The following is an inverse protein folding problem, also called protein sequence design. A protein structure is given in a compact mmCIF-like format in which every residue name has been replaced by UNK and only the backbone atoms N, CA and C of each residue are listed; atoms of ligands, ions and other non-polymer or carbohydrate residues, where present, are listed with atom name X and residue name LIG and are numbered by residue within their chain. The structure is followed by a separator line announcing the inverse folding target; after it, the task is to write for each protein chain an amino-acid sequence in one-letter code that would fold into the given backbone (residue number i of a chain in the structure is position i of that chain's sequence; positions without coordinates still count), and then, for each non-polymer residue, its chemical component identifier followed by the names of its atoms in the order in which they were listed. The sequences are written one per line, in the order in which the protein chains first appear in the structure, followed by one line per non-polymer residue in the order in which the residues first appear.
data_IF_327768802757
#
_entry.id   IF_327768802757
#
_cell.length_a   1.000
_cell.length_b   1.000
_cell.length_c   1.000
_cell.angle_alpha   90.00
_cell.angle_beta   90.00
_cell.angle_gamma   90.00
#
_symmetry.space_group_name_H-M   'P 1'
#
loop_
_entity.id
_entity.type
_entity.pdbx_description
1 polymer ?
#
# COMPACT_ATOMS: atom_id res chain seq x y z
N UNK A 1 -25.29 -28.35 28.89
CA UNK A 1 -24.42 -28.31 29.08
C UNK A 1 -23.96 -29.26 30.23
N UNK A 2 -22.19 -30.05 29.84
CA UNK A 2 -22.04 -31.24 30.98
C UNK A 2 -20.93 -29.97 31.67
N UNK A 3 -20.68 -31.07 33.04
CA UNK A 3 -19.55 -30.21 33.79
C UNK A 3 -18.09 -30.32 33.34
N UNK A 4 -17.82 -30.45 32.14
CA UNK A 4 -16.62 -30.21 31.36
C UNK A 4 -16.73 -29.05 30.87
N UNK A 5 -17.77 -28.50 29.81
CA UNK A 5 -18.17 -27.50 29.65
C UNK A 5 -18.24 -26.60 30.16
N UNK A 6 -18.76 -26.92 31.58
CA UNK A 6 -18.96 -25.71 32.54
C UNK A 6 -17.55 -25.42 32.88
N UNK A 7 -16.40 -26.07 33.59
CA UNK A 7 -15.46 -25.97 33.49
C UNK A 7 -14.49 -24.81 32.67
N UNK A 8 -14.52 -25.83 31.20
CA UNK A 8 -14.09 -24.90 30.65
C UNK A 8 -14.09 -23.32 29.99
N UNK A 9 -15.01 -23.18 29.94
CA UNK A 9 -16.17 -21.69 29.99
C UNK A 9 -15.53 -20.54 31.14
N UNK A 10 -15.22 -21.52 32.54
CA UNK A 10 -15.23 -20.85 33.70
C UNK A 10 -13.28 -20.31 33.15
N UNK A 11 -12.52 -21.27 33.30
CA UNK A 11 -10.81 -21.11 32.73
C UNK A 11 -10.76 -20.64 31.29
N UNK A 12 -11.23 -20.41 30.08
CA UNK A 12 -11.40 -19.44 29.11
C UNK A 12 -12.10 -17.97 28.94
N UNK A 13 -12.83 -17.70 30.46
CA UNK A 13 -13.56 -16.10 30.55
C UNK A 13 -12.37 -15.55 31.04
N UNK A 14 -11.37 -16.33 31.77
CA UNK A 14 -10.50 -15.66 32.67
C UNK A 14 -9.31 -15.45 31.88
N UNK A 15 -8.96 -16.10 30.62
CA UNK A 15 -7.81 -16.21 29.67
C UNK A 15 -8.25 -16.24 28.82
N UNK A 16 -8.05 -14.74 28.32
CA UNK A 16 -8.28 -14.72 26.41
C UNK A 16 -7.27 -15.46 25.77
N UNK A 17 -6.15 -15.57 26.19
CA UNK A 17 -5.21 -16.53 25.09
C UNK A 17 -5.92 -17.91 24.96
N UNK A 18 -6.14 -18.72 25.83
CA UNK A 18 -6.57 -19.89 25.66
C UNK A 18 -7.86 -20.08 25.12
N UNK A 19 -8.94 -18.66 25.14
CA UNK A 19 -9.92 -18.69 23.98
C UNK A 19 -9.16 -18.80 22.99
N UNK A 20 -8.45 -17.60 22.51
CA UNK A 20 -8.12 -17.52 20.76
C UNK A 20 -7.34 -18.66 20.68
N UNK A 21 -6.65 -19.54 21.62
CA UNK A 21 -5.74 -20.76 20.71
C UNK A 21 -6.43 -21.80 20.53
N UNK A 22 -7.41 -21.74 21.40
CA UNK A 22 -8.42 -23.47 21.71
C UNK A 22 -9.62 -23.33 20.82
N UNK A 23 -10.32 -22.06 20.69
CA UNK A 23 -11.79 -22.37 20.22
C UNK A 23 -12.11 -21.39 18.52
N UNK A 24 -10.63 -19.92 18.86
CA UNK A 24 -11.06 -19.56 17.06
C UNK A 24 -10.28 -19.98 16.67
N UNK A 25 -11.00 -19.46 15.21
CA UNK A 25 -10.70 -20.05 13.95
C UNK A 25 -10.19 -18.91 12.97
N UNK A 26 -9.29 -19.25 12.16
CA UNK A 26 -9.02 -17.67 10.92
C UNK A 26 -9.55 -18.55 9.72
N UNK A 27 -9.37 -17.51 8.76
CA UNK A 27 -9.72 -18.00 7.28
C UNK A 27 -8.58 -17.86 6.53
N UNK A 28 -7.96 -18.44 5.87
CA UNK A 28 -7.05 -18.55 4.74
C UNK A 28 -7.45 -18.68 3.32
N UNK A 29 -7.36 -17.55 2.14
CA UNK A 29 -8.07 -17.74 1.34
C UNK A 29 -7.59 -19.17 0.48
N UNK A 30 -5.87 -19.58 0.74
CA UNK A 30 -5.70 -20.73 0.00
C UNK A 30 -5.80 -21.81 0.77
N UNK A 31 -5.95 -21.78 1.92
CA UNK A 31 -5.48 -22.90 3.26
C UNK A 31 -6.85 -23.24 3.67
N UNK A 32 -8.26 -22.21 3.37
CA UNK A 32 -9.37 -22.25 4.25
C UNK A 32 -9.45 -22.34 5.69
N UNK A 33 -10.26 -22.57 6.33
CA UNK A 33 -10.70 -22.54 7.54
C UNK A 33 -8.85 -23.29 8.29
N UNK A 34 -8.76 -22.37 9.51
CA UNK A 34 -7.46 -22.81 9.92
C UNK A 34 -7.51 -22.18 11.93
N UNK A 35 -6.91 -23.17 12.48
CA UNK A 35 -6.88 -22.84 13.88
C UNK A 35 -6.43 -21.78 13.98
N UNK A 36 -6.59 -20.99 15.27
CA UNK A 36 -5.63 -19.74 15.68
C UNK A 36 -4.48 -20.18 16.31
N UNK A 37 -3.37 -19.84 15.77
CA UNK A 37 -1.94 -20.31 15.75
C UNK A 37 -1.44 -19.43 16.92
N UNK A 38 -0.56 -20.36 17.81
CA UNK A 38 -0.08 -19.71 19.14
C UNK A 38 1.68 -19.29 18.36
N UNK A 39 1.64 -17.72 18.44
CA UNK A 39 2.80 -17.43 18.07
C UNK A 39 2.90 -16.42 19.44
N UNK A 40 4.16 -16.57 19.43
CA UNK A 40 4.47 -15.41 21.10
C UNK A 40 4.20 -14.05 20.62
N UNK A 41 4.20 -13.29 19.69
CA UNK A 41 4.12 -12.26 19.56
C UNK A 41 2.47 -11.96 19.63
N UNK A 42 1.52 -12.77 19.31
CA UNK A 42 0.13 -12.77 19.27
C UNK A 42 -0.10 -12.57 20.95
N UNK A 43 0.32 -13.62 21.66
CA UNK A 43 0.34 -13.65 22.99
C UNK A 43 0.80 -12.64 23.72
N UNK A 44 2.17 -12.24 23.54
CA UNK A 44 2.39 -11.18 23.60
C UNK A 44 1.86 -9.97 23.62
N UNK A 45 0.98 -9.41 22.32
CA UNK A 45 0.41 -8.18 21.94
C UNK A 45 -1.16 -8.58 22.62
N UNK A 46 -1.95 -9.67 23.30
CA UNK A 46 -2.87 -9.73 23.95
C UNK A 46 -2.52 -9.41 25.28
N UNK A 47 -1.64 -9.98 25.40
CA UNK A 47 -1.13 -9.25 27.15
C UNK A 47 -1.18 -7.92 27.01
N UNK A 48 -0.30 -7.39 26.15
CA UNK A 48 -0.58 -5.34 25.94
C UNK A 48 -1.61 -5.13 26.26
N UNK A 49 -2.95 -5.32 25.29
CA UNK A 49 -4.01 -5.30 25.08
C UNK A 49 -4.91 -5.08 26.53
N UNK A 50 -4.38 -6.32 27.42
CA UNK A 50 -5.30 -6.66 28.80
C UNK A 50 -4.47 -5.53 29.63
N UNK A 51 -3.55 -5.28 29.51
CA UNK A 51 -2.40 -4.44 30.77
C UNK A 51 -2.82 -2.88 30.31
N UNK A 52 -2.92 -2.49 29.25
CA UNK A 52 -2.46 -1.06 28.66
C UNK A 52 -3.99 -0.44 27.89
N UNK A 53 -3.93 0.65 28.50
CA UNK A 53 -5.74 1.49 28.40
C UNK A 53 -5.36 1.67 26.59
N UNK A 54 -4.39 2.77 26.47
CA UNK A 54 -3.97 3.09 25.33
C UNK A 54 -2.89 2.58 24.79
N UNK A 55 -3.37 1.93 23.57
CA UNK A 55 -2.19 1.21 22.62
C UNK A 55 -2.13 2.01 21.25
N UNK A 56 -0.78 1.81 20.48
CA UNK A 56 -0.28 1.93 19.49
C UNK A 56 0.32 0.93 18.80
N UNK A 57 -0.43 0.13 17.91
CA UNK A 57 0.56 -0.98 17.42
C UNK A 57 0.95 -0.78 15.75
N UNK A 58 2.11 0.00 15.91
CA UNK A 58 3.79 -0.23 14.22
C UNK A 58 2.97 -1.19 14.06
N UNK A 59 2.83 -2.17 12.72
CA UNK A 59 2.94 -3.93 12.76
C UNK A 59 3.40 -3.83 10.68
N UNK A 60 4.29 -4.71 10.61
CA UNK A 60 4.48 -5.14 9.18
C UNK A 60 2.78 -5.90 9.37
N UNK A 61 2.78 -6.08 7.57
CA UNK A 61 1.30 -6.48 6.94
C UNK A 61 1.14 -7.89 7.64
N UNK A 62 -0.21 -8.17 7.25
CA UNK A 62 -0.76 -9.62 7.17
C UNK A 62 0.07 -10.21 8.54
N UNK A 63 0.43 -9.71 9.92
CA UNK A 63 0.45 -10.07 11.23
C UNK A 63 -0.57 -10.88 12.07
N UNK A 64 -1.47 -10.72 11.24
CA UNK A 64 -2.41 -11.66 12.33
C UNK A 64 -3.94 -10.68 13.25
N UNK A 65 -3.08 -9.27 12.98
CA UNK A 65 -3.72 -8.06 14.11
C UNK A 65 -4.99 -8.52 14.45
N UNK A 66 -5.64 -8.01 13.14
CA UNK A 66 -7.11 -8.01 13.33
C UNK A 66 -8.02 -8.97 13.40
N UNK A 67 -7.41 -10.30 12.86
CA UNK A 67 -8.10 -11.67 13.44
C UNK A 67 -8.10 -11.32 14.92
N UNK A 68 -6.79 -11.50 15.44
CA UNK A 68 -6.80 -10.84 17.31
C UNK A 68 -7.61 -10.20 17.65
N UNK A 69 -7.70 -9.19 17.01
CA UNK A 69 -8.78 -7.80 17.53
C UNK A 69 -10.33 -8.67 17.97
N UNK A 70 -10.44 -9.18 16.56
CA UNK A 70 -12.11 -10.18 15.93
C UNK A 70 -12.07 -10.69 17.51
N UNK A 71 -11.32 -11.60 17.59
CA UNK A 71 -11.55 -12.65 18.79
C UNK A 71 -11.50 -11.91 19.96
N UNK A 72 -10.73 -10.80 20.71
CA UNK A 72 -10.55 -10.61 21.61
C UNK A 72 -12.00 -9.09 22.74
N UNK A 73 -12.68 -8.68 21.39
CA UNK A 73 -13.70 -8.07 21.33
C UNK A 73 -15.02 -8.87 21.45
N UNK A 74 -14.72 -10.58 20.67
CA UNK A 74 -15.89 -10.87 20.63
C UNK A 74 -15.78 -11.96 22.50
N UNK A 75 -14.23 -12.26 22.74
CA UNK A 75 -14.19 -12.73 23.64
C UNK A 75 -14.75 -11.94 25.23
N UNK A 76 -14.60 -10.21 25.09
CA UNK A 76 -14.84 -9.85 25.72
C UNK A 76 -16.18 -9.20 26.18
N UNK A 77 -17.15 -9.32 24.75
CA UNK A 77 -18.68 -9.63 24.91
C UNK A 77 -19.10 -10.57 25.23
N UNK A 78 -18.85 -11.91 25.46
CA UNK A 78 -19.13 -12.91 25.59
C UNK A 78 -19.03 -13.22 27.47
N UNK A 79 -18.07 -12.52 28.24
CA UNK A 79 -17.35 -13.22 29.06
C UNK A 79 -17.06 -11.75 30.22
N UNK A 80 -17.16 -10.78 29.45
CA UNK A 80 -16.60 -9.66 30.60
C UNK A 80 -17.78 -8.59 30.90
N UNK A 81 -18.06 -7.87 31.35
CA UNK A 81 -19.30 -6.78 32.17
C UNK A 81 -19.94 -6.61 30.81
N UNK A 82 -21.25 -5.86 30.78
CA UNK A 82 -21.86 -5.19 29.43
C UNK A 82 -20.77 -4.05 28.76
N UNK A 83 -20.93 -4.05 27.92
CA UNK A 83 -19.97 -3.22 27.26
C UNK A 83 -20.35 -2.69 25.48
N UNK A 84 -20.04 -1.74 25.11
CA UNK A 84 -19.68 -1.75 23.77
C UNK A 84 -18.49 -1.49 23.08
N UNK A 85 -18.16 -2.05 22.08
CA UNK A 85 -16.92 -2.16 21.44
C UNK A 85 -16.68 -1.80 19.86
N UNK A 86 -16.20 -0.76 19.65
CA UNK A 86 -16.34 0.14 18.47
C UNK A 86 -15.06 -0.42 17.56
N UNK A 87 -15.62 -1.61 16.35
CA UNK A 87 -14.15 -1.29 15.17
C UNK A 87 -14.19 0.15 14.88
N UNK A 88 -13.27 0.54 14.19
CA UNK A 88 -12.92 2.02 12.73
C UNK A 88 -12.45 1.22 11.77
N UNK A 89 -12.33 1.57 10.80
CA UNK A 89 -11.68 1.42 9.74
C UNK A 89 -11.95 2.17 8.76
N UNK A 90 -11.08 1.99 7.53
CA UNK A 90 -10.95 3.30 5.95
C UNK A 90 -12.44 3.81 5.77
N UNK A 91 -13.01 2.74 5.53
CA UNK A 91 -14.16 2.54 4.69
C UNK A 91 -15.07 1.83 5.55
N UNK A 92 -16.39 1.84 4.55
CA UNK A 92 -17.86 0.71 4.69
C UNK A 92 -16.94 -0.47 4.82
N UNK A 93 -16.94 -0.64 3.59
CA UNK A 93 -16.35 -2.36 3.38
C UNK A 93 -15.35 -3.09 4.33
N UNK A 94 -14.58 -1.88 4.63
CA UNK A 94 -13.46 -2.59 5.45
C UNK A 94 -13.66 -3.01 7.00
N UNK A 95 -15.20 -1.72 7.01
CA UNK A 95 -15.72 -1.75 8.21
C UNK A 95 -16.80 -3.38 8.59
N UNK A 96 -17.50 -3.40 7.80
CA UNK A 96 -18.20 -4.61 7.61
C UNK A 96 -17.18 -6.26 7.43
N UNK A 97 -15.92 -6.19 6.77
CA UNK A 97 -14.75 -7.38 6.91
C UNK A 97 -14.36 -7.35 8.46
N UNK A 98 -14.72 -6.19 8.84
CA UNK A 98 -14.05 -6.46 10.52
C UNK A 98 -15.26 -7.23 11.12
N UNK A 99 -16.30 -7.11 11.26
CA UNK A 99 -17.36 -7.10 11.72
C UNK A 99 -17.96 -8.84 10.92
N UNK A 100 -17.53 -9.35 10.09
CA UNK A 100 -18.02 -10.53 9.13
C UNK A 100 -16.63 -11.63 9.83
N UNK A 101 -15.54 -10.86 10.31
CA UNK A 101 -14.39 -11.59 11.46
C UNK A 101 -14.72 -12.53 12.92
N UNK A 102 -15.66 -11.40 13.57
CA UNK A 102 -16.34 -11.67 14.48
C UNK A 102 -17.47 -12.69 14.15
N UNK A 103 -18.54 -12.57 13.04
CA UNK A 103 -19.48 -13.56 12.92
C UNK A 103 -18.78 -15.10 12.74
N UNK A 104 -17.93 -14.69 11.73
CA UNK A 104 -17.11 -16.40 11.59
C UNK A 104 -16.49 -17.13 12.60
N UNK A 105 -16.06 -16.10 13.91
CA UNK A 105 -15.36 -17.16 14.78
C UNK A 105 -16.35 -17.31 15.60
N UNK A 106 -17.67 -16.15 16.01
CA UNK A 106 -18.81 -16.91 16.67
C UNK A 106 -19.80 -17.92 16.11
N UNK A 107 -19.65 -18.07 14.20
CA UNK A 107 -20.53 -19.10 14.10
C UNK A 107 -19.81 -20.47 14.35
N UNK A 108 -18.19 -20.23 14.83
CA UNK A 108 -17.30 -21.59 14.89
C UNK A 108 -17.37 -22.06 15.93
N UNK A 109 -17.79 -21.34 17.52
CA UNK A 109 -17.93 -21.47 18.68
C UNK A 109 -18.75 -22.64 18.57
N UNK A 110 -18.53 -23.74 20.30
CA UNK A 110 -19.48 -24.48 20.47
C UNK A 110 -20.81 -24.05 20.90
N UNK A 111 -22.38 -24.86 20.99
CA UNK A 111 -23.24 -24.47 21.30
C UNK A 111 -23.40 -23.67 22.71
N UNK A 112 -22.83 -24.22 23.51
CA UNK A 112 -22.83 -23.93 24.84
C UNK A 112 -21.94 -22.55 25.27
N UNK A 113 -21.19 -22.17 24.25
CA UNK A 113 -20.67 -20.63 24.52
C UNK A 113 -21.29 -19.95 23.60
N UNK A 114 -22.39 -19.87 22.75
CA UNK A 114 -23.36 -19.21 22.19
C UNK A 114 -24.32 -18.22 22.51
N UNK A 115 -24.26 -17.66 23.18
CA UNK A 115 -25.77 -16.45 23.67
C UNK A 115 -26.49 -16.36 22.55
N UNK A 116 -27.91 -15.98 22.77
CA UNK A 116 -28.87 -15.37 21.48
C UNK A 116 -28.15 -14.32 21.08
N UNK A 117 -28.12 -13.99 20.48
CA UNK A 117 -28.10 -12.38 19.83
C UNK A 117 -29.40 -11.90 19.75
N UNK A 118 -29.12 -10.51 19.92
CA UNK A 118 -30.23 -9.86 19.91
C UNK A 118 -30.58 -8.56 18.80
N UNK A 119 -29.36 -8.30 17.89
CA UNK A 119 -28.99 -7.79 16.86
C UNK A 119 -28.28 -8.41 16.02
N UNK A 120 -28.24 -8.33 14.66
CA UNK A 120 -27.07 -9.02 13.76
C UNK A 120 -27.50 -8.42 12.07
N UNK A 121 -27.28 -7.05 12.14
CA UNK A 121 -26.71 -6.26 11.25
C UNK A 121 -25.43 -5.99 10.68
N UNK A 122 -25.47 -4.85 9.90
CA UNK A 122 -24.10 -4.98 9.09
C UNK A 122 -23.21 -4.58 9.68
N UNK A 123 -23.82 -3.65 10.29
CA UNK A 123 -23.59 -2.50 11.58
C UNK A 123 -23.03 -3.25 12.85
N UNK A 124 -23.75 -3.88 13.22
CA UNK A 124 -23.96 -4.23 14.70
C UNK A 124 -24.10 -5.85 14.86
N UNK A 125 -23.41 -6.39 15.53
CA UNK A 125 -23.61 -7.84 16.70
C UNK A 125 -24.00 -7.23 18.17
N UNK A 126 -25.74 -7.89 18.42
CA UNK A 126 -25.67 -7.38 20.73
C UNK A 126 -25.93 -8.66 20.94
N UNK A 127 -25.37 -9.41 22.47
CA UNK A 127 -25.55 -10.52 22.79
C UNK A 127 -26.14 -10.33 23.61
N UNK A 128 -27.72 -11.27 23.78
CA UNK A 128 -28.54 -10.88 24.82
C UNK A 128 -28.16 -11.20 26.16
N UNK A 129 -27.05 -11.44 26.61
CA UNK A 129 -26.57 -12.52 27.95
C UNK A 129 -26.53 -11.48 28.65
N UNK A 130 -25.50 -10.38 28.46
CA UNK A 130 -25.12 -9.00 29.11
C UNK A 130 -25.26 -7.92 28.56
N UNK A 131 -25.88 -7.66 27.49
CA UNK A 131 -26.63 -6.67 26.87
C UNK A 131 -24.66 -5.72 26.01
N UNK A 132 -23.70 -6.74 25.96
CA UNK A 132 -22.77 -6.04 25.13
C UNK A 132 -23.18 -6.60 23.55
N UNK A 133 -22.55 -5.34 23.08
CA UNK A 133 -22.58 -4.89 21.44
C UNK A 133 -21.44 -4.78 21.27
N UNK A 134 -21.14 -5.35 19.41
CA UNK A 134 -20.10 -4.63 18.91
C UNK A 134 -20.15 -4.04 17.72
N UNK A 135 -20.09 -3.50 17.61
CA UNK A 135 -19.79 -1.92 16.33
C UNK A 135 -19.13 -1.88 15.05
N UNK A 136 -19.29 -1.67 14.24
CA UNK A 136 -17.97 -1.73 13.26
C UNK A 136 -18.66 -0.28 12.15
N UNK A 137 -18.18 0.70 12.07
CA UNK A 137 -17.97 1.65 11.53
C UNK A 137 -16.91 2.21 10.26
N UNK A 138 -17.51 2.74 9.28
CA UNK A 138 -16.77 3.41 8.78
C UNK A 138 -15.94 4.71 9.29
N UNK A 139 -14.42 5.05 9.28
CA UNK A 139 -13.70 6.14 9.94
C UNK A 139 -14.36 6.94 9.49
N UNK A 140 -15.27 8.00 9.87
CA UNK A 140 -15.53 9.66 9.68
C UNK A 140 -15.67 10.66 10.62
N UNK A 141 -15.62 11.67 10.63
CA UNK A 141 -15.49 12.71 11.46
C UNK A 141 -16.51 12.81 12.43
N UNK A 142 -17.96 12.26 12.28
CA UNK A 142 -18.74 12.54 13.29
C UNK A 142 -19.79 10.81 13.91
N UNK A 143 -19.12 10.03 12.69
CA UNK A 143 -19.64 8.53 13.46
C UNK A 143 -19.10 8.34 14.89
N UNK A 144 -17.98 8.61 14.75
CA UNK A 144 -17.52 8.08 16.86
C UNK A 144 -18.67 9.14 18.05
N UNK A 145 -18.86 10.32 17.64
CA UNK A 145 -19.74 11.20 18.42
C UNK A 145 -20.67 10.71 19.23
N UNK A 146 -21.60 9.62 18.37
CA UNK A 146 -23.03 8.98 18.60
C UNK A 146 -22.81 7.88 19.95
N UNK A 147 -21.49 7.46 19.84
CA UNK A 147 -21.54 6.35 20.91
C UNK A 147 -20.55 6.73 21.97
N UNK A 148 -20.55 5.62 23.11
CA UNK A 148 -19.47 5.89 24.41
C UNK A 148 -19.10 4.24 24.67
N UNK A 149 -17.62 4.34 23.64
CA UNK A 149 -17.93 2.57 24.02
C UNK A 149 -16.44 2.19 24.84
N UNK A 150 -16.57 1.28 24.97
CA UNK A 150 -15.98 0.93 26.25
C UNK A 150 -14.05 0.06 25.80
N UNK A 151 -14.09 -0.12 24.18
CA UNK A 151 -13.33 -0.20 23.63
C UNK A 151 -13.62 -0.09 22.53
N UNK A 152 -12.36 0.71 21.85
CA UNK A 152 -12.19 1.34 20.24
C UNK A 152 -10.93 0.63 19.92
N UNK A 153 -10.83 0.10 18.99
CA UNK A 153 -9.82 -0.85 17.89
C UNK A 153 -10.33 0.25 16.29
N UNK A 154 -9.08 0.83 16.34
CA UNK A 154 -8.97 1.32 14.93
C UNK A 154 -7.88 0.74 13.65
N UNK A 155 -8.29 0.24 12.92
CA UNK A 155 -7.36 -0.58 11.78
C UNK A 155 -7.71 0.03 10.89
N UNK A 156 -5.84 0.22 10.05
CA UNK A 156 -4.78 1.35 8.96
C UNK A 156 -4.97 2.84 9.22
N UNK A 157 -5.11 2.77 10.46
CA UNK A 157 -5.51 4.59 11.27
C UNK A 157 -4.42 5.36 10.55
N UNK A 158 -3.07 5.08 10.40
CA UNK A 158 -2.54 6.31 9.32
C UNK A 158 -3.22 6.00 7.78
N UNK A 159 -3.88 5.34 7.33
CA UNK A 159 -4.57 5.76 6.09
C UNK A 159 -5.73 6.14 6.02
N UNK A 160 -6.51 6.56 7.17
CA UNK A 160 -8.01 6.88 7.18
C UNK A 160 -7.71 8.25 6.84
N UNK A 161 -8.81 8.94 6.58
CA UNK A 161 -9.20 10.44 6.21
C UNK A 161 -9.65 11.28 7.26
N UNK A 162 -8.94 12.61 7.43
CA UNK A 162 -9.39 12.85 8.85
C UNK A 162 -9.32 12.47 9.93
N UNK A 163 -8.17 11.86 10.38
CA UNK A 163 -7.58 11.22 11.57
C UNK A 163 -8.10 11.92 12.18
N UNK A 164 -7.41 13.76 12.46
CA UNK A 164 -6.95 14.06 13.65
C UNK A 164 -8.86 14.50 14.46
N UNK A 165 -9.75 14.90 13.29
CA UNK A 165 -10.62 15.17 13.42
C UNK A 165 -11.97 13.66 14.52
N UNK A 166 -11.35 12.69 13.66
CA UNK A 166 -11.73 11.29 14.30
C UNK A 166 -11.07 11.31 15.77
N UNK A 167 -9.97 11.08 16.00
CA UNK A 167 -9.53 11.54 17.22
C UNK A 167 -9.93 12.30 18.10
N UNK A 168 -9.99 13.34 17.75
CA UNK A 168 -11.18 14.66 18.67
C UNK A 168 -12.47 14.22 18.82
N UNK A 169 -13.06 13.28 18.21
CA UNK A 169 -14.38 12.68 18.33
C UNK A 169 -14.57 11.72 19.28
N UNK A 170 -13.16 10.99 19.49
CA UNK A 170 -13.14 9.78 19.99
C UNK A 170 -12.36 10.38 21.28
N UNK A 171 -12.33 11.21 21.61
CA UNK A 171 -11.21 11.63 22.81
C UNK A 171 -12.66 12.20 24.36
N UNK A 172 -13.45 12.17 23.84
CA UNK A 172 -14.08 12.55 25.38
C UNK A 172 -14.75 11.26 25.81
N UNK A 173 -14.78 10.14 25.00
CA UNK A 173 -15.10 8.70 25.59
C UNK A 173 -14.12 7.72 26.22
N UNK A 174 -13.00 8.18 26.15
CA UNK A 174 -11.50 7.71 25.69
C UNK A 174 -11.05 8.22 27.28
N UNK A 175 -11.43 9.69 27.70
CA UNK A 175 -11.16 10.30 28.91
C UNK A 175 -12.40 9.68 29.87
N UNK A 176 -13.32 9.03 29.80
CA UNK A 176 -14.29 8.67 30.39
C UNK A 176 -13.59 7.15 30.80
N UNK A 177 -12.71 6.26 30.36
CA UNK A 177 -12.14 5.29 31.03
C UNK A 177 -12.12 3.87 29.69
N UNK A 178 -12.44 4.26 28.78
CA UNK A 178 -12.67 3.52 27.04
C UNK A 178 -10.99 3.14 27.16
N UNK A 179 -11.27 2.22 26.44
CA UNK A 179 -9.43 1.55 26.04
C UNK A 179 -9.58 1.86 24.74
N UNK A 180 -7.92 2.38 23.94
CA UNK A 180 -8.03 2.33 22.58
C UNK A 180 -7.12 1.00 22.21
N UNK A 181 -6.75 0.72 21.31
CA UNK A 181 -5.89 0.11 20.23
C UNK A 181 -6.03 0.57 18.85
N UNK A 182 -4.94 1.54 18.43
CA UNK A 182 -5.14 2.04 16.85
C UNK A 182 -3.89 1.15 16.37
N UNK A 183 -3.75 0.69 15.05
CA UNK A 183 -3.14 -0.29 14.38
C UNK A 183 -3.10 0.04 12.97
N UNK A 184 -1.73 -0.09 12.55
CA UNK A 184 -1.42 0.50 11.23
C UNK A 184 0.09 -0.19 10.87
N UNK A 185 0.06 -0.14 9.53
CA UNK A 185 1.79 -0.04 9.14
C UNK A 185 1.87 1.51 9.00
N UNK A 186 2.84 1.92 8.81
CA UNK A 186 3.12 3.21 9.47
C UNK A 186 2.68 4.15 8.37
N UNK A 187 2.62 3.82 7.06
CA UNK A 187 1.83 4.71 5.76
C UNK A 187 2.62 6.55 5.58
N UNK A 188 3.90 6.12 6.19
CA UNK A 188 4.58 7.64 6.19
C UNK A 188 4.75 8.50 7.12
N UNK A 189 5.61 9.49 7.58
CA UNK A 189 5.64 10.01 8.68
C UNK A 189 4.54 11.43 8.38
N UNK A 190 3.59 11.70 7.49
CA UNK A 190 2.66 12.58 7.47
C UNK A 190 1.05 12.67 8.09
N UNK A 191 0.79 11.40 8.84
CA UNK A 191 -0.24 11.30 9.72
C UNK A 191 -0.59 11.30 11.34
N UNK A 192 -1.23 11.28 11.93
CA UNK A 192 -1.76 11.58 13.18
C UNK A 192 -1.09 9.81 14.06
N UNK A 193 -1.19 8.94 13.53
CA UNK A 193 -0.65 7.63 14.07
C UNK A 193 0.78 7.69 13.79
N UNK A 194 1.59 7.85 12.70
CA UNK A 194 3.22 8.06 12.45
C UNK A 194 3.52 8.98 14.08
N UNK A 195 2.35 10.19 13.66
CA UNK A 195 2.97 11.81 14.94
C UNK A 195 2.56 11.02 16.67
N UNK A 196 1.82 10.03 16.98
CA UNK A 196 1.46 9.31 18.22
C UNK A 196 2.57 8.83 18.23
N UNK A 197 2.97 7.51 17.50
CA UNK A 197 4.19 6.69 17.83
C UNK A 197 5.28 7.05 18.25
N UNK A 198 5.69 8.37 17.19
CA UNK A 198 7.00 8.95 17.37
C UNK A 198 7.05 9.82 18.82
N UNK A 199 6.02 10.52 18.99
CA UNK A 199 5.96 10.75 20.56
C UNK A 199 5.65 10.46 21.52
N UNK A 200 5.29 9.12 21.18
CA UNK A 200 5.67 8.10 22.52
C UNK A 200 6.32 7.20 22.69
N UNK A 201 7.31 6.94 21.72
CA UNK A 201 8.47 6.45 21.53
C UNK A 201 9.24 6.97 22.56
N UNK A 202 10.42 6.15 23.46
CA UNK A 202 11.19 6.70 24.06
C UNK A 202 12.32 7.18 23.55
N UNK A 203 12.99 8.68 23.95
CA UNK A 203 13.91 9.49 23.31
C UNK A 203 15.09 8.36 23.35
N UNK A 204 15.87 8.30 21.75
CA UNK A 204 17.10 7.26 21.78
C UNK A 204 18.09 7.98 23.13
N UNK A 205 17.87 9.46 23.70
CA UNK A 205 19.27 9.81 24.65
C UNK A 205 18.50 10.75 25.61
N UNK A 206 17.47 10.18 26.46
CA UNK A 206 16.60 11.21 26.81
C UNK A 206 17.71 11.86 28.22
N UNK A 207 17.16 13.30 28.07
CA UNK A 207 17.59 13.80 29.12
C UNK A 207 17.38 13.99 30.32
N UNK A 208 17.83 14.32 31.53
CA UNK A 208 17.23 13.92 33.07
C UNK A 208 15.85 14.44 33.18
N UNK A 209 15.88 15.74 32.44
CA UNK A 209 14.91 16.02 32.44
C UNK A 209 13.13 15.37 32.23
N UNK A 210 14.00 14.78 31.13
CA UNK A 210 12.58 14.20 30.42
C UNK A 210 12.02 12.16 31.13
N UNK A 211 13.44 12.56 31.63
CA UNK A 211 12.97 11.03 32.73
C UNK A 211 12.45 11.55 34.19
N UNK A 212 12.53 12.73 34.53
CA UNK A 212 11.97 13.14 35.34
C UNK A 212 10.20 13.65 35.47
N UNK A 213 10.04 14.03 34.30
CA UNK A 213 8.43 14.63 33.79
C UNK A 213 8.21 13.29 33.59
N UNK A 214 8.29 11.97 33.18
CA UNK A 214 7.51 10.97 33.18
C UNK A 214 7.15 10.59 31.57
N UNK A 215 6.66 9.65 30.82
CA UNK A 215 6.24 9.41 29.58
C UNK A 215 5.35 11.13 29.33
N UNK A 216 5.77 11.41 28.14
CA UNK A 216 5.45 12.66 27.38
C UNK A 216 4.05 12.25 26.91
N UNK A 217 3.52 11.26 26.34
CA UNK A 217 2.13 10.45 25.81
C UNK A 217 1.83 9.33 26.48
N UNK A 218 0.19 9.64 26.79
CA UNK A 218 -0.31 8.47 27.61
C UNK A 218 -0.13 7.10 26.96
N UNK A 219 0.25 6.73 25.83
CA UNK A 219 0.17 5.89 24.98
C UNK A 219 1.37 4.67 25.11
N UNK A 220 1.17 3.55 24.88
CA UNK A 220 1.93 2.47 24.94
C UNK A 220 2.13 2.18 23.68
N UNK A 221 3.31 1.84 22.86
CA UNK A 221 3.37 1.61 21.84
C UNK A 221 4.25 -0.25 21.54
N UNK A 222 3.42 -0.83 20.76
CA UNK A 222 3.89 -2.25 20.54
C UNK A 222 3.86 -2.24 19.18
N UNK A 223 5.24 -2.77 19.19
CA UNK A 223 5.46 -3.11 17.98
C UNK A 223 5.79 -4.36 17.38
N UNK A 224 5.17 -4.60 16.49
CA UNK A 224 5.18 -5.73 15.60
C UNK A 224 5.82 -6.39 14.13
N UNK A 225 7.07 -6.91 14.13
CA UNK A 225 7.66 -6.89 12.97
C UNK A 225 7.61 -8.55 12.71
N UNK A 226 7.46 -8.16 11.13
CA UNK A 226 7.40 -9.53 10.17
C UNK A 226 8.66 -10.02 10.60
N UNK A 227 10.20 -10.02 11.41
CA UNK A 227 10.77 -11.18 11.92
C UNK A 227 10.49 -11.88 13.04
N UNK A 228 9.24 -11.16 13.27
CA UNK A 228 8.64 -12.05 14.76
C UNK A 228 7.52 -13.49 14.33
N UNK A 229 7.24 -12.97 13.48
CA UNK A 229 6.34 -14.13 12.65
C UNK A 229 7.06 -15.68 12.11
N UNK A 230 7.07 -16.93 12.61
CA UNK A 230 7.74 -17.76 12.38
C UNK A 230 8.15 -18.31 11.17
N UNK A 231 7.66 -18.29 9.87
CA UNK A 231 7.58 -18.51 8.32
C UNK A 231 8.02 -17.18 8.03
N UNK A 232 8.47 -16.02 8.16
CA UNK A 232 8.94 -15.08 7.25
C UNK A 232 10.45 -14.80 7.94
N UNK A 233 11.17 -15.16 9.15
CA UNK A 233 12.25 -15.04 9.09
C UNK A 233 13.50 -15.13 7.73
N UNK A 234 13.00 -15.91 7.17
CA UNK A 234 14.00 -16.37 6.52
C UNK A 234 14.24 -15.18 4.63
N UNK A 235 15.82 -15.18 4.37
CA UNK A 235 15.98 -14.59 3.08
C UNK A 235 15.16 -14.73 1.91
N UNK A 236 14.88 -15.89 2.10
CA UNK A 236 14.10 -16.30 0.65
C UNK A 236 12.17 -16.15 0.78
N UNK A 237 11.86 -16.24 1.90
CA UNK A 237 11.14 -14.99 2.39
C UNK A 237 10.75 -13.76 1.99
N UNK A 238 11.81 -13.39 2.53
CA UNK A 238 12.12 -11.53 2.29
C UNK A 238 12.02 -11.36 0.98
N UNK A 239 12.92 -11.92 0.29
CA UNK A 239 13.56 -11.47 -0.90
C UNK A 239 12.34 -12.20 -2.33
N UNK A 240 11.29 -12.87 -2.12
CA UNK A 240 9.99 -12.63 -2.55
C UNK A 240 8.88 -12.28 -2.28
N UNK A 241 8.84 -11.48 -1.21
CA UNK A 241 7.90 -10.37 -0.38
C UNK A 241 7.78 -9.15 -1.00
N UNK A 242 9.47 -9.34 -1.04
CA UNK A 242 10.19 -8.04 -1.55
C UNK A 242 9.87 -7.30 -3.62
N UNK A 243 9.82 -8.60 -4.22
CA UNK A 243 9.92 -8.08 -5.34
C UNK A 243 8.41 -7.77 -5.43
N UNK A 244 8.85 -6.85 -6.70
CA UNK A 244 7.68 -6.12 -7.32
C UNK A 244 7.22 -4.96 -6.42
N UNK A 245 7.83 -4.60 -5.20
CA UNK A 245 7.58 -3.58 -4.61
C UNK A 245 8.48 -2.22 -4.60
N UNK A 246 8.33 -1.45 -4.80
CA UNK A 246 9.51 -0.28 -4.29
C UNK A 246 9.70 -0.10 -2.73
N UNK A 247 11.12 0.06 -2.79
CA UNK A 247 12.03 0.02 -1.24
C UNK A 247 11.27 1.22 -0.33
N UNK A 248 10.63 2.40 -0.42
CA UNK A 248 9.98 2.87 0.09
C UNK A 248 8.58 2.06 0.63
N UNK A 249 8.19 1.59 -0.38
CA UNK A 249 6.66 0.54 0.11
C UNK A 249 7.09 -0.21 1.04
N UNK A 250 8.22 -1.11 1.07
CA UNK A 250 8.63 -2.40 1.82
C UNK A 250 9.14 -1.53 3.09
N UNK A 251 9.97 -0.66 3.25
CA UNK A 251 10.19 -0.12 4.28
C UNK A 251 8.91 0.74 5.45
N UNK A 252 7.71 0.96 4.48
CA UNK A 252 6.56 1.50 5.48
C UNK A 252 5.65 0.36 6.00
N UNK A 253 5.69 -1.32 4.93
CA UNK A 253 4.63 -1.81 4.81
C UNK A 253 5.31 -3.07 5.75
N UNK A 254 6.66 -3.50 5.22
CA UNK A 254 6.77 -4.60 6.65
C UNK A 254 8.18 -4.04 7.49
N UNK A 255 9.10 -3.36 7.19
CA UNK A 255 10.28 -2.83 8.13
C UNK A 255 9.61 -1.45 9.06
N UNK A 256 8.37 -1.22 9.02
CA UNK A 256 7.68 -0.08 10.18
C UNK A 256 8.53 0.79 9.94
N UNK A 257 9.12 2.00 8.77
CA UNK A 257 9.64 2.63 8.67
C UNK A 257 8.28 3.89 8.23
N UNK A 258 8.93 5.31 9.43
CA UNK A 258 8.15 6.29 9.38
C UNK A 258 9.06 7.24 8.63
N UNK A 259 9.98 6.74 8.30
CA UNK A 259 10.36 7.86 7.15
C UNK A 259 10.01 8.36 6.01
N UNK A 260 9.56 9.73 6.08
CA UNK A 260 9.72 10.73 4.67
C UNK A 260 9.89 10.10 3.50
N UNK A 261 9.32 10.34 2.40
CA UNK A 261 10.12 9.94 1.02
C UNK A 261 10.95 11.24 0.80
N UNK A 262 12.21 11.06 0.19
CA UNK A 262 12.49 12.68 -0.09
C UNK A 262 11.52 13.13 -1.56
N UNK A 263 11.79 14.65 -1.20
CA UNK A 263 11.10 15.39 -2.31
C UNK A 263 10.91 15.50 -3.92
N UNK A 264 11.95 13.97 -4.08
CA UNK A 264 11.89 13.58 -5.96
C UNK A 264 10.91 12.72 -5.79
N UNK A 265 10.51 12.64 -7.29
CA UNK A 265 9.36 11.47 -7.46
C UNK A 265 9.87 10.23 -7.52
N UNK A 266 11.34 10.18 -8.30
CA UNK A 266 12.24 9.08 -8.66
C UNK A 266 13.29 8.77 -7.63
N UNK A 267 12.56 8.50 -6.63
CA UNK A 267 14.28 9.09 -5.48
C UNK A 267 15.41 7.20 -5.85
N UNK A 268 14.71 6.72 -6.23
CA UNK A 268 15.56 5.06 -6.99
C UNK A 268 16.39 4.89 -7.82
N UNK A 269 16.15 6.89 -8.73
CA UNK A 269 17.27 6.94 -9.64
C UNK A 269 18.80 7.14 -8.96
N UNK A 270 20.00 6.21 -9.43
CA UNK A 270 21.08 6.24 -9.14
C UNK A 270 22.02 6.47 -10.43
N UNK A 271 22.47 7.72 -10.60
CA UNK A 271 23.26 7.63 -12.00
C UNK A 271 24.37 6.12 -12.53
N UNK A 272 25.07 5.74 -11.09
CA UNK A 272 26.13 4.86 -11.31
C UNK A 272 25.08 3.19 -11.24
N UNK A 273 24.03 2.87 -11.33
CA UNK A 273 23.48 1.89 -11.54
C UNK A 273 22.60 2.01 -12.89
N UNK A 274 22.25 3.03 -13.07
CA UNK A 274 20.88 3.27 -14.21
C UNK A 274 21.59 3.87 -15.42
N UNK A 275 22.64 4.90 -15.42
CA UNK A 275 23.31 4.97 -16.49
C UNK A 275 24.19 3.66 -17.06
N UNK A 276 24.08 4.05 -18.29
CA UNK A 276 25.28 3.22 -18.87
C UNK A 276 26.62 3.54 -19.36
N UNK A 277 27.99 2.84 -19.30
CA UNK A 277 28.70 3.77 -19.68
C UNK A 277 29.33 4.56 -20.68
N UNK A 278 29.01 3.64 -21.75
CA UNK A 278 28.49 3.57 -23.43
C UNK A 278 27.54 3.69 -23.83
N UNK A 279 27.28 4.71 -25.21
CA UNK A 279 25.78 4.42 -25.51
C UNK A 279 25.33 2.74 -25.69
N UNK A 280 24.01 2.84 -26.13
CA UNK A 280 23.29 1.82 -26.35
C UNK A 280 23.44 1.17 -28.32
N UNK A 281 24.36 0.13 -28.45
CA UNK A 281 23.94 -0.59 -29.77
C UNK A 281 22.89 -0.91 -30.01
N UNK A 282 21.81 -1.05 -30.64
CA UNK A 282 20.77 -1.31 -31.00
C UNK A 282 20.23 -3.47 -31.27
N UNK A 283 20.50 -3.72 -30.66
CA UNK A 283 20.12 -5.31 -31.12
C UNK A 283 19.08 -5.71 -31.67
N UNK A 284 18.69 -6.37 -32.97
CA UNK A 284 18.41 -6.97 -34.06
C UNK A 284 17.55 -8.25 -33.49
N UNK A 285 16.23 -8.18 -33.52
CA UNK A 285 15.54 -9.48 -33.20
C UNK A 285 15.19 -9.62 -31.75
N UNK A 286 15.87 -8.01 -30.89
CA UNK A 286 15.05 -7.75 -29.16
C UNK A 286 13.60 -7.14 -29.67
N UNK A 287 12.88 -6.87 -28.75
CA UNK A 287 11.74 -6.34 -28.54
C UNK A 287 11.91 -4.67 -28.66
N UNK A 288 11.38 -3.66 -29.40
CA UNK A 288 11.63 -2.56 -29.53
C UNK A 288 10.26 -1.58 -29.10
N UNK A 289 9.94 -0.76 -28.50
CA UNK A 289 9.07 0.09 -27.99
C UNK A 289 9.30 1.74 -28.50
N UNK A 290 8.07 2.32 -28.41
CA UNK A 290 8.09 4.11 -28.24
C UNK A 290 7.27 4.21 -27.06
N UNK A 291 7.56 5.84 -26.71
CA UNK A 291 6.50 6.44 -25.93
C UNK A 291 6.48 8.16 -26.38
N UNK A 292 5.30 8.27 -26.32
CA UNK A 292 5.20 9.57 -26.78
C UNK A 292 4.34 10.25 -25.77
N UNK A 293 5.04 11.74 -25.47
CA UNK A 293 3.55 12.73 -25.18
C UNK A 293 3.35 13.68 -25.79
N UNK A 294 2.31 13.78 -26.19
CA UNK A 294 2.17 14.84 -27.39
C UNK A 294 2.01 16.33 -26.35
N UNK A 295 2.57 17.38 -27.13
CA UNK A 295 1.90 18.41 -26.75
C UNK A 295 2.60 19.79 -28.00
N UNK A 296 2.14 20.35 -28.32
CA UNK A 296 2.77 21.31 -29.46
C UNK A 296 4.18 22.07 -28.79
N UNK A 297 3.96 22.50 -27.67
CA UNK A 297 4.91 23.16 -27.13
C UNK A 297 6.48 22.53 -26.75
N UNK A 298 6.24 21.38 -25.62
CA UNK A 298 7.36 20.23 -25.87
C UNK A 298 7.08 18.91 -25.87
N UNK A 299 6.47 18.32 -27.03
CA UNK A 299 6.47 17.30 -27.35
C UNK A 299 7.73 16.17 -27.05
N UNK A 300 7.19 14.60 -27.08
CA UNK A 300 8.63 14.15 -26.30
C UNK A 300 8.63 12.42 -26.52
N UNK A 301 9.60 11.65 -27.01
CA UNK A 301 9.71 10.85 -27.48
C UNK A 301 11.04 9.94 -26.79
N UNK A 302 10.55 9.02 -26.44
CA UNK A 302 11.60 7.85 -25.99
C UNK A 302 11.43 6.25 -27.04
N UNK A 303 12.75 6.02 -27.15
CA UNK A 303 12.87 4.79 -27.75
C UNK A 303 13.32 3.40 -27.08
N UNK A 304 12.82 2.56 -26.56
CA UNK A 304 12.98 1.74 -25.63
C UNK A 304 13.69 0.19 -26.40
N UNK A 305 14.45 -0.38 -25.44
CA UNK A 305 14.64 -1.73 -26.24
C UNK A 305 14.47 -2.66 -24.62
N UNK A 306 13.58 -3.53 -24.91
CA UNK A 306 13.31 -4.97 -23.95
C UNK A 306 14.87 -5.93 -24.02
N UNK A 307 15.60 -6.25 -23.02
CA UNK A 307 16.65 -7.39 -22.69
C UNK A 307 15.77 -8.75 -22.87
N UNK A 308 16.91 -9.49 -23.37
CA UNK A 308 16.16 -11.30 -23.25
C UNK A 308 16.07 -11.35 -21.48
N UNK A 309 17.10 -10.58 -20.01
CA UNK A 309 16.54 -10.75 -18.93
C UNK A 309 15.05 -10.21 -18.69
N UNK A 310 14.18 -9.42 -19.43
CA UNK A 310 13.59 -8.77 -18.86
C UNK A 310 13.66 -7.29 -18.05
N UNK A 311 15.25 -7.17 -19.07
CA UNK A 311 15.31 -5.47 -18.68
C UNK A 311 15.00 -4.86 -19.47
N UNK A 312 14.84 -3.47 -19.28
CA UNK A 312 14.49 -2.45 -20.21
C UNK A 312 16.10 -1.14 -20.39
N UNK A 313 16.22 -0.78 -21.91
CA UNK A 313 16.94 0.15 -22.44
C UNK A 313 16.27 1.13 -22.97
N UNK A 314 16.53 2.62 -22.27
CA UNK A 314 16.22 3.65 -22.91
C UNK A 314 17.43 3.98 -23.79
N UNK A 315 17.39 4.10 -24.89
CA UNK A 315 18.66 4.13 -26.01
C UNK A 315 18.63 5.52 -26.85
N UNK A 316 17.49 6.12 -27.29
CA UNK A 316 17.51 7.62 -27.55
C UNK A 316 16.29 8.51 -27.24
N UNK A 317 16.43 9.88 -27.38
CA UNK A 317 15.32 10.19 -26.58
C UNK A 317 15.48 11.57 -28.06
N UNK A 318 14.10 11.92 -28.22
CA UNK A 318 13.45 13.02 -29.24
C UNK A 318 12.69 14.12 -27.88
N UNK A 319 13.51 15.63 -27.75
CA UNK A 319 12.81 16.53 -27.18
C UNK A 319 12.69 17.87 -28.41
N UNK A 320 11.21 18.07 -28.47
CA UNK A 320 10.59 18.86 -29.50
C UNK A 320 10.38 20.93 -28.68
N UNK A 321 10.53 21.55 -29.19
CA UNK A 321 9.53 22.76 -28.57
C UNK A 321 9.14 23.34 -30.06
N UNK A 322 7.94 23.75 -30.00
CA UNK A 322 6.99 24.52 -30.78
C UNK A 322 7.15 23.48 -31.93
N UNK A 323 6.47 22.29 -31.93
CA UNK A 323 6.70 21.20 -33.08
C UNK A 323 5.43 21.00 -33.31
N UNK A 324 5.14 20.82 -34.61
CA UNK A 324 4.06 20.07 -34.80
C UNK A 324 4.21 18.45 -35.29
N UNK A 325 2.69 18.08 -35.00
CA UNK A 325 2.99 16.34 -34.97
C UNK A 325 3.47 15.98 -36.46
N UNK A 326 3.36 16.24 -36.92
CA UNK A 326 4.42 16.07 -38.65
C UNK A 326 5.76 15.96 -38.67
N UNK A 327 5.95 17.45 -38.18
CA UNK A 327 7.35 17.60 -37.72
C UNK A 327 7.86 16.40 -36.61
N UNK A 328 7.17 16.15 -35.51
CA UNK A 328 7.66 14.81 -34.40
C UNK A 328 7.81 13.80 -35.73
N UNK A 329 6.45 13.55 -36.31
CA UNK A 329 6.46 12.13 -37.18
C UNK A 329 8.25 12.06 -38.06
N UNK A 330 8.74 13.24 -38.44
CA UNK A 330 9.83 13.57 -39.39
C UNK A 330 10.65 13.13 -38.23
N UNK A 331 10.75 13.60 -37.29
CA UNK A 331 12.05 13.29 -36.49
C UNK A 331 12.32 11.57 -36.03
N UNK A 332 10.97 11.26 -35.68
CA UNK A 332 11.06 9.82 -35.26
C UNK A 332 11.44 9.15 -36.57
N UNK A 333 10.68 8.83 -37.87
CA UNK A 333 11.61 8.62 -38.80
C UNK A 333 13.19 8.94 -39.11
N UNK A 334 13.93 9.98 -38.72
CA UNK A 334 15.21 10.25 -39.00
C UNK A 334 15.84 9.14 -38.27
N UNK A 335 15.36 9.47 -36.99
CA UNK A 335 16.30 8.38 -35.77
C UNK A 335 15.67 6.75 -35.65
N UNK A 336 14.69 6.24 -35.83
CA UNK A 336 14.47 5.24 -36.92
C UNK A 336 14.99 4.72 -37.81
N UNK A 337 15.74 5.76 -38.96
CA UNK A 337 16.61 5.17 -39.84
C UNK A 337 17.74 5.44 -39.48
N UNK A 338 18.33 6.16 -38.33
CA UNK A 338 19.44 6.04 -38.01
C UNK A 338 20.37 4.87 -37.47
N UNK A 339 19.05 4.16 -36.84
CA UNK A 339 19.34 3.17 -35.90
C UNK A 339 18.75 1.32 -37.25
N UNK A 340 18.76 1.83 -38.37
CA UNK A 340 18.29 1.05 -39.30
C UNK A 340 16.96 0.59 -38.88
N UNK A 341 15.85 0.79 -38.14
CA UNK A 341 14.94 0.59 -37.97
C UNK A 341 13.55 1.13 -39.04
N UNK A 342 12.23 -0.01 -39.12
CA UNK A 342 11.20 0.28 -39.59
C UNK A 342 10.59 0.28 -38.64
N UNK A 343 8.96 0.67 -39.09
CA UNK A 343 7.65 0.45 -37.97
C UNK A 343 7.09 -0.97 -38.23
N UNK A 344 8.23 -2.04 -38.79
CA UNK A 344 7.74 -3.41 -38.67
C UNK A 344 8.66 -3.99 -37.41
N UNK A 345 9.89 -3.01 -37.13
CA UNK A 345 10.56 -3.33 -35.87
C UNK A 345 10.26 -3.17 -34.63
N UNK A 346 9.63 -2.04 -34.90
CA UNK A 346 8.26 -1.57 -33.41
C UNK A 346 7.01 -2.23 -33.02
N UNK A 347 7.50 -2.86 -32.18
CA UNK A 347 6.35 -3.82 -31.39
C UNK A 347 4.89 -2.91 -31.13
N UNK A 348 5.09 -1.83 -30.52
CA UNK A 348 4.34 -0.70 -30.56
C UNK A 348 4.75 0.46 -29.84
N UNK A 349 3.53 1.39 -30.21
CA UNK A 349 4.27 3.09 -29.70
C UNK A 349 3.41 3.28 -28.19
N UNK A 350 3.62 3.72 -27.13
CA UNK A 350 2.83 4.26 -26.29
C UNK A 350 2.20 5.78 -25.76
N UNK A 351 1.53 6.48 -25.52
CA UNK A 351 0.94 7.32 -25.72
C UNK A 351 0.05 7.60 -24.58
N UNK A 352 0.18 9.51 -24.46
CA UNK A 352 -0.82 10.21 -23.87
C UNK A 352 -2.42 10.20 -24.02
N UNK A 353 -3.03 9.75 -23.30
CA UNK A 353 -4.55 10.24 -23.66
C UNK A 353 -5.05 11.27 -24.43
N UNK A 354 -4.47 12.48 -24.32
CA UNK A 354 -5.30 13.35 -24.80
C UNK A 354 -4.84 13.47 -26.38
N UNK A 355 -3.79 12.63 -26.88
CA UNK A 355 -3.70 12.84 -28.20
C UNK A 355 -4.79 12.24 -29.26
N UNK A 356 -5.78 12.26 -28.98
CA UNK A 356 -7.27 11.73 -29.42
C UNK A 356 -8.07 13.14 -29.80
N UNK A 357 -7.66 14.28 -29.01
CA UNK A 357 -7.88 15.72 -29.52
C UNK A 357 -7.81 16.11 -31.04
N UNK A 358 -9.36 16.22 -31.46
CA UNK A 358 -9.02 16.93 -33.05
C UNK A 358 -8.65 18.02 -32.59
N UNK A 359 -7.43 18.53 -33.80
CA UNK A 359 -6.88 19.59 -34.59
C UNK A 359 -7.44 20.27 -35.05
N UNK A 360 -7.47 21.67 -35.79
CA UNK A 360 -7.65 22.81 -36.33
C UNK A 360 -8.01 21.92 -38.07
N UNK A 361 -6.91 20.98 -38.10
CA UNK A 361 -7.07 20.22 -39.26
C UNK A 361 -8.08 19.47 -39.67
N UNK A 362 -8.62 18.94 -38.33
CA UNK A 362 -9.94 18.19 -38.11
C UNK A 362 -9.02 16.27 -38.26
N UNK A 363 -8.14 16.02 -37.74
CA UNK A 363 -7.46 15.08 -37.81
C UNK A 363 -6.53 15.23 -36.12
N UNK A 364 -6.61 14.07 -35.35
CA UNK A 364 -5.91 14.09 -34.19
C UNK A 364 -4.61 13.67 -34.42
N UNK A 365 -3.45 13.84 -33.41
CA UNK A 365 -2.16 13.28 -33.48
C UNK A 365 -1.91 12.17 -33.53
N UNK A 366 -2.81 11.27 -33.29
CA UNK A 366 -3.22 9.70 -33.18
C UNK A 366 -3.43 9.68 -34.25
N UNK A 367 -4.19 10.38 -35.28
CA UNK A 367 -4.93 9.64 -36.74
C UNK A 367 -3.44 9.69 -37.47
N UNK A 368 -2.65 10.47 -37.09
CA UNK A 368 -1.51 11.51 -38.20
C UNK A 368 -0.70 10.15 -37.93
N UNK A 369 -0.48 9.72 -36.50
CA UNK A 369 0.79 8.43 -36.29
C UNK A 369 0.50 6.90 -36.97
N UNK A 370 -1.22 6.67 -36.73
CA UNK A 370 -1.98 5.81 -37.25
C UNK A 370 -1.83 5.39 -39.11
N UNK A 371 -2.03 6.47 -39.50
CA UNK A 371 -1.83 6.89 -41.20
C UNK A 371 -0.39 6.73 -41.59
N UNK A 372 0.44 6.49 -40.64
CA UNK A 372 2.00 7.12 -40.67
C UNK A 372 2.26 5.11 -40.80
N UNK A 373 1.44 4.58 -39.94
CA UNK A 373 1.84 2.97 -40.45
C UNK A 373 2.45 2.57 -38.32
N UNK A 374 1.89 3.43 -38.06
CA UNK A 374 2.53 3.25 -36.69
C UNK A 374 1.15 2.50 -35.45
N UNK A 375 1.95 1.24 -34.79
CA UNK A 375 0.85 0.43 -33.94
C UNK A 375 0.83 1.61 -32.72
N UNK A 376 -0.10 2.15 -32.29
CA UNK A 376 -0.33 3.03 -31.05
C UNK A 376 -1.15 2.31 -30.07
N UNK A 377 -0.79 2.34 -28.84
CA UNK A 377 -1.30 1.81 -27.54
C UNK A 377 -1.74 3.12 -26.61
N UNK A 378 -2.49 2.99 -25.59
CA UNK A 378 -3.16 3.42 -24.82
C UNK A 378 -3.85 2.93 -23.93
N UNK A 379 -3.48 3.13 -22.45
CA UNK A 379 -4.47 2.32 -21.17
C UNK A 379 -3.99 3.59 -20.58
N UNK A 380 -5.72 3.90 -20.27
CA UNK A 380 -5.30 4.66 -18.96
C UNK A 380 -5.25 4.90 -17.70
N UNK A 381 -4.82 5.12 -16.81
CA UNK A 381 -4.24 4.56 -15.39
C UNK A 381 -3.74 6.02 -14.47
N UNK A 382 -4.09 5.46 -13.49
CA UNK A 382 -4.10 6.48 -12.27
C UNK A 382 -2.50 7.17 -12.71
N UNK A 383 -2.22 8.45 -12.39
CA UNK A 383 -0.54 8.99 -12.52
C UNK A 383 0.18 7.99 -11.14
N UNK A 384 -0.12 7.99 -10.07
CA UNK A 384 0.41 7.36 -8.84
C UNK A 384 0.89 5.89 -9.47
N UNK A 385 0.01 5.10 -10.09
CA UNK A 385 0.62 3.27 -10.42
C UNK A 385 1.35 3.57 -11.66
N UNK A 386 0.93 4.51 -12.29
CA UNK A 386 2.36 4.50 -13.21
C UNK A 386 3.90 5.18 -12.93
N UNK A 387 3.86 6.07 -12.03
CA UNK A 387 5.42 6.49 -11.11
C UNK A 387 5.56 4.82 -10.53
N UNK A 388 4.66 4.39 -9.45
CA UNK A 388 5.04 3.11 -8.77
C UNK A 388 5.73 1.81 -9.60
N UNK A 389 4.93 2.18 -11.05
CA UNK A 389 5.92 1.02 -12.09
C UNK A 389 7.61 1.17 -12.50
N UNK A 390 7.16 2.53 -12.75
CA UNK A 390 8.59 3.22 -13.13
C UNK A 390 9.57 3.18 -11.69
N UNK A 391 9.53 3.08 -10.62
CA UNK A 391 10.11 3.07 -9.39
C UNK A 391 10.74 1.67 -9.48
N UNK A 392 9.90 0.75 -9.45
CA UNK A 392 10.11 -1.15 -9.61
C UNK A 392 11.16 -1.10 -10.89
N UNK A 393 10.58 -0.72 -12.01
CA UNK A 393 11.74 -0.76 -12.84
C UNK A 393 13.30 0.19 -12.77
N UNK A 394 13.22 1.07 -11.95
CA UNK A 394 14.44 1.76 -11.15
C UNK A 394 15.24 0.63 -10.30
N UNK A 395 14.28 0.29 -9.08
CA UNK A 395 14.67 -0.36 -8.15
C UNK A 395 13.80 -0.86 -7.66
N UNK A 396 13.74 -2.26 -7.31
CA UNK A 396 12.19 -2.89 -6.22
C UNK A 396 13.14 -3.47 -4.73
N UNK A 397 12.11 -3.35 -4.64
CA UNK A 397 12.46 -4.04 -2.58
C UNK A 397 13.87 -4.89 -2.64
N UNK A 398 14.02 -5.57 -3.69
CA UNK A 398 14.88 -7.31 -3.64
C UNK A 398 15.90 -6.29 -4.56
N UNK A 399 16.37 -5.17 -4.80
CA UNK A 399 17.16 -4.33 -5.40
C UNK A 399 17.72 -4.58 -6.55
N UNK A 400 16.74 -5.18 -6.95
CA UNK A 400 16.66 -5.59 -9.09
C UNK A 400 16.94 -4.44 -9.99
N UNK A 401 17.54 -4.36 -10.80
CA UNK A 401 17.25 -2.91 -11.60
C UNK A 401 17.01 -3.37 -12.78
N UNK A 402 15.97 -3.14 -13.20
CA UNK A 402 14.73 -3.56 -14.62
C UNK A 402 15.55 -2.35 -15.73
N UNK A 403 15.37 -1.08 -15.70
CA UNK A 403 15.79 0.53 -16.22
C UNK A 403 16.69 0.69 -16.14
N UNK A 404 17.93 0.68 -17.64
CA UNK A 404 19.05 1.73 -17.99
C UNK A 404 18.92 2.16 -18.46
N UNK A 405 19.74 3.31 -19.03
CA UNK A 405 19.28 4.52 -19.70
C UNK A 405 20.97 4.73 -20.70
N UNK A 406 20.91 5.56 -21.86
CA UNK A 406 22.07 5.47 -22.69
C UNK A 406 22.15 6.79 -22.22
N UNK A 407 23.71 6.90 -21.75
CA UNK A 407 24.22 8.66 -21.64
C UNK A 407 23.70 9.44 -22.93
N UNK A 408 23.15 9.07 -24.10
CA UNK A 408 22.52 9.93 -24.87
C UNK A 408 21.43 10.94 -24.38
N UNK A 409 21.01 9.95 -23.62
CA UNK A 409 19.86 10.76 -23.04
C UNK A 409 19.53 11.36 -22.13
N UNK A 410 20.15 12.44 -22.54
CA UNK A 410 20.23 13.71 -21.54
C UNK A 410 19.49 14.45 -20.86
N UNK A 411 18.82 14.60 -21.42
CA UNK A 411 17.31 15.17 -21.15
C UNK A 411 16.78 14.61 -20.35
N UNK A 412 16.08 13.25 -20.23
CA UNK A 412 15.42 12.44 -19.37
C UNK A 412 16.57 12.22 -18.07
N UNK A 413 17.45 12.17 -18.13
CA UNK A 413 18.74 11.73 -16.79
C UNK A 413 18.41 13.35 -16.20
N UNK A 414 18.55 14.63 -17.34
CA UNK A 414 18.68 15.77 -16.32
C UNK A 414 17.12 15.59 -15.16
N UNK A 415 16.37 15.68 -15.97
CA UNK A 415 14.73 15.27 -15.47
C UNK A 415 14.45 14.57 -14.21
N UNK A 416 15.20 13.53 -13.90
CA UNK A 416 15.28 12.54 -12.53
C UNK A 416 15.42 13.22 -11.47
N UNK A 417 16.84 14.03 -11.60
CA UNK A 417 16.92 14.84 -10.74
C UNK A 417 16.31 16.20 -10.35
N UNK A 418 14.82 16.45 -11.23
CA UNK A 418 14.07 17.78 -10.75
C UNK A 418 12.63 17.34 -10.58
N UNK A 419 12.36 16.39 -10.83
CA UNK A 419 10.52 15.80 -11.12
C UNK A 419 10.50 15.33 -9.27
N UNK A 420 9.89 16.36 -8.70
CA UNK A 420 9.45 16.55 -7.63
C UNK A 420 7.53 16.49 -7.46
N UNK A 421 7.11 15.98 -6.13
CA UNK A 421 6.19 15.64 -5.59
C UNK A 421 5.74 17.53 -5.78
N UNK A 422 4.49 18.13 -5.55
CA UNK A 422 3.97 18.81 -5.16
C UNK A 422 3.93 19.10 -3.68
N UNK A 423 3.99 20.36 -3.30
CA UNK A 423 4.04 21.05 -1.47
C UNK A 423 2.86 20.32 -1.12
N UNK A 424 3.11 19.41 0.01
CA UNK A 424 1.74 18.78 0.28
C UNK A 424 0.51 17.54 -0.48
N UNK A 425 1.54 17.59 -1.19
CA UNK A 425 0.62 16.73 -2.21
C UNK A 425 0.95 15.18 -2.93
N UNK A 426 0.10 14.35 -3.49
CA UNK A 426 0.70 13.00 -3.63
C UNK A 426 0.46 13.21 -5.37
N UNK A 427 0.65 14.54 -5.65
CA UNK A 427 0.79 14.71 -7.69
C UNK A 427 2.30 15.32 -7.75
N UNK A 428 3.09 14.88 -8.52
CA UNK A 428 4.15 15.86 -8.90
C UNK A 428 3.38 17.22 -9.58
N UNK A 429 4.75 18.08 -9.52
CA UNK A 429 4.68 18.99 -10.18
C UNK A 429 4.77 19.02 -11.26
N UNK A 430 3.66 19.68 -12.15
CA UNK A 430 3.20 20.07 -13.37
C UNK A 430 3.97 21.73 -13.65
N UNK A 431 4.99 21.76 -14.03
CA UNK A 431 5.10 23.02 -14.78
C UNK A 431 5.56 23.19 -16.35
N UNK A 432 5.66 22.37 -16.71
CA UNK A 432 6.26 22.13 -18.32
C UNK A 432 7.58 22.26 -18.17
N UNK A 433 8.22 21.56 -17.56
CA UNK A 433 9.85 21.65 -17.49
C UNK A 433 10.21 20.37 -17.68
N UNK A 434 10.18 19.49 -16.69
CA UNK A 434 10.39 17.86 -16.34
C UNK A 434 9.37 17.05 -16.86
N UNK A 435 8.32 17.40 -16.78
CA UNK A 435 6.79 15.99 -16.81
C UNK A 435 6.73 15.66 -18.05
N UNK A 436 7.09 16.47 -19.12
CA UNK A 436 7.25 15.80 -20.38
C UNK A 436 7.72 14.32 -20.68
N UNK A 437 8.96 14.32 -20.05
CA UNK A 437 9.83 13.57 -20.32
C UNK A 437 9.40 12.11 -19.18
N UNK A 438 8.96 12.46 -18.05
CA UNK A 438 8.73 11.78 -17.24
C UNK A 438 7.46 10.99 -17.56
N UNK A 439 6.79 11.80 -18.01
CA UNK A 439 4.80 11.17 -18.51
C UNK A 439 5.50 10.28 -19.48
N UNK A 440 5.78 10.67 -20.88
CA UNK A 440 6.52 9.60 -21.55
C UNK A 440 6.56 8.19 -21.17
N UNK A 441 7.62 8.23 -19.71
CA UNK A 441 8.32 7.05 -19.64
C UNK A 441 7.38 6.06 -18.62
N UNK A 442 6.02 7.22 -18.11
CA UNK A 442 5.29 6.45 -17.00
C UNK A 442 4.36 5.98 -17.91
N UNK A 443 4.14 6.68 -19.34
CA UNK A 443 3.24 5.87 -20.45
C UNK A 443 3.70 4.35 -20.96
N UNK A 444 5.08 4.35 -20.87
CA UNK A 444 5.28 2.93 -21.47
C UNK A 444 5.53 1.77 -20.62
N UNK A 445 5.85 2.46 -19.24
CA UNK A 445 5.38 1.48 -18.16
C UNK A 445 3.89 1.12 -17.83
N UNK A 446 2.85 1.73 -18.01
CA UNK A 446 1.57 1.66 -17.95
C UNK A 446 0.78 0.64 -18.90
N UNK A 447 1.27 1.15 -20.80
CA UNK A 447 1.06 0.25 -21.22
C UNK A 447 1.78 -1.47 -21.26
N UNK A 448 2.71 -1.17 -20.80
CA UNK A 448 3.86 -2.56 -20.96
C UNK A 448 3.30 -3.38 -19.70
N UNK A 449 3.20 -3.32 -18.73
CA UNK A 449 2.65 -3.97 -17.43
C UNK A 449 1.32 -4.41 -17.19
N UNK A 450 0.18 -3.28 -17.85
CA UNK A 450 -1.15 -3.95 -17.96
C UNK A 450 -1.60 -4.77 -19.18
N UNK A 451 -0.11 -4.67 -20.34
CA UNK A 451 -0.29 -6.08 -21.36
C UNK A 451 0.15 -7.45 -20.54
N UNK A 452 0.95 -7.77 -19.50
CA UNK A 452 0.99 -8.59 -18.63
C UNK A 452 0.20 -9.01 -17.43
N UNK A 453 -0.92 -8.31 -16.81
CA UNK A 453 -1.68 -8.53 -16.26
C UNK A 453 -2.74 -9.36 -16.47
N UNK A 454 -2.58 -9.66 -17.66
CA UNK A 454 -3.50 -10.89 -18.64
C UNK A 454 -2.49 -12.32 -18.14
N UNK A 455 -1.41 -12.34 -18.47
CA UNK A 455 -0.60 -13.65 -17.19
C UNK A 455 -0.52 -13.21 -15.84
N UNK A 456 -1.09 -14.25 -15.24
CA UNK A 456 -0.94 -14.21 -13.81
C UNK A 456 -0.07 -13.24 -13.37
N UNK A 457 0.05 -12.47 -12.89
CA UNK A 457 0.73 -12.03 -12.04
C UNK A 457 1.88 -12.68 -10.81
N UNK A 458 2.98 -13.06 -11.15
CA UNK A 458 3.73 -13.90 -10.13
C UNK A 458 2.92 -14.55 -8.45
N UNK A 459 3.09 -15.85 -8.35
CA UNK A 459 2.17 -16.30 -7.74
C UNK A 459 1.65 -15.31 -6.68
N UNK A 460 0.99 -14.77 -5.93
CA UNK A 460 -0.08 -14.09 -5.18
C UNK A 460 0.76 -15.06 -3.64
N UNK A 461 1.78 -14.96 -3.26
CA UNK A 461 2.15 -16.03 -2.15
C UNK A 461 1.60 -16.78 -1.46
N UNK A 462 1.18 -18.23 -1.54
CA UNK A 462 0.06 -18.60 -1.29
C UNK A 462 -0.05 -18.51 0.18
N UNK A 463 -0.62 -18.46 1.04
CA UNK A 463 -0.30 -18.47 2.35
C UNK A 463 -0.43 -17.53 3.17
N UNK A 464 -0.23 -15.74 2.33
CA UNK A 464 -0.28 -14.48 2.84
C UNK A 464 -1.62 -14.42 2.98
N UNK A 465 -2.45 -14.51 3.66
CA UNK A 465 -3.99 -13.94 4.36
C UNK A 465 -4.14 -12.53 4.41
N UNK A 466 -5.34 -11.80 3.41
CA UNK A 466 -5.88 -10.62 3.88
C UNK A 466 -6.18 -10.35 5.00
#
# INVERSE_FOLDING_TARGET
MNSADFYTMIRVSRDPWAFLTEFVKTQDPAKGTLAFPDYPYLKDFVTHIESERLLLVPKSRQMLVTWTMAALFLWRALFRAPGMYLFLSRNERCAEELLERVRFIFGQLPDYMKPKLTANSREEIAFGKYGARILSLPASPNGPRMYSPSGVFWDEMAFTPFDEQIWAALKPALDSGGSFVGVSSSGGGNNLFAKMVLESAPSPSPSPTEVEEGRRSPFFVHRIHYLEHPERRTEEWKRAAAAGLTQVRWRMEQEISFENATDLVYSEFDPQRHILAEEWNVHSGWEIYRTIDFGYRHPYVLWIQRTPEDGFIIFDEWAGQDRTTEEMLLAIRNIDFSYGLTERDVTWSARDPAGEAKQDTGLSPVDILRRAGMKILNRPSRVQTGIEFVKIALCDAAGRVRLRISPKCRSLIADFGRYRWAAGGDEPVKDGLCDHSMDALRYFFVNYESANEEIPVAPRLAGIGR
#
